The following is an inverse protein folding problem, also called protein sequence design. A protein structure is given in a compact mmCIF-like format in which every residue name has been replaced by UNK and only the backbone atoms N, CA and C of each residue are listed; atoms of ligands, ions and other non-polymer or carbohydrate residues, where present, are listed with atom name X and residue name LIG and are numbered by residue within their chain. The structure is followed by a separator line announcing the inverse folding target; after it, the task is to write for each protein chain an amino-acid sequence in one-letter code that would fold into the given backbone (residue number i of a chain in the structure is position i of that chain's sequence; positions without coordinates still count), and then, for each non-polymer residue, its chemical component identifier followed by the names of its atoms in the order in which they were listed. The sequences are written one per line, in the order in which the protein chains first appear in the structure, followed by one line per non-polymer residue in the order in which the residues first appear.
data_IF_110272439683
#
_entry.id   IF_110272439683
#
_cell.length_a   1.000
_cell.length_b   1.000
_cell.length_c   1.000
_cell.angle_alpha   90.00
_cell.angle_beta   90.00
_cell.angle_gamma   90.00
#
_symmetry.space_group_name_H-M   'P 1'
#
loop_
_entity.id
_entity.type
_entity.pdbx_description
1 polymer ?
#
# COMPACT_ATOMS: atom_id res chain seq x y z
N UNK A 1 44.98 17.85 -21.89
CA UNK A 1 45.54 16.76 -21.52
C UNK A 1 44.97 16.02 -19.88
N UNK A 2 44.53 14.92 -19.63
CA UNK A 2 43.70 14.29 -19.85
C UNK A 2 42.82 14.20 -18.93
N UNK A 3 41.75 13.61 -18.64
CA UNK A 3 40.74 13.17 -18.05
C UNK A 3 41.14 11.86 -16.70
N UNK A 4 40.57 11.85 -15.62
CA UNK A 4 39.19 11.43 -15.56
C UNK A 4 38.38 11.63 -14.37
N UNK A 5 37.28 12.11 -13.91
CA UNK A 5 35.81 11.63 -14.21
C UNK A 5 35.81 10.30 -12.96
N UNK A 6 34.59 10.42 -12.28
CA UNK A 6 33.84 10.00 -11.42
C UNK A 6 34.04 10.05 -9.85
N UNK A 7 32.77 11.10 -9.20
CA UNK A 7 32.66 10.44 -7.38
C UNK A 7 32.13 9.15 -7.68
N UNK A 8 32.39 8.78 -6.42
CA UNK A 8 31.53 8.63 -5.63
C UNK A 8 32.30 8.61 -4.21
N UNK A 9 31.97 8.53 -2.91
CA UNK A 9 31.12 7.91 -2.03
C UNK A 9 30.91 8.73 -0.63
N UNK A 10 30.10 8.86 -0.07
CA UNK A 10 29.79 9.43 1.94
C UNK A 10 30.99 8.79 2.41
N UNK A 11 31.84 9.30 2.87
CA UNK A 11 32.85 9.20 4.06
C UNK A 11 32.10 8.78 5.41
N UNK A 12 31.89 7.68 6.06
CA UNK A 12 31.32 6.59 6.85
C UNK A 12 31.32 7.87 8.65
N UNK A 13 31.64 8.71 8.50
CA UNK A 13 31.33 10.24 9.36
C UNK A 13 29.99 10.03 9.70
N UNK A 14 28.84 9.80 9.29
CA UNK A 14 27.50 10.44 9.56
C UNK A 14 26.83 9.17 9.72
N UNK A 15 27.45 8.07 10.37
CA UNK A 15 26.79 6.61 11.79
C UNK A 15 27.50 7.38 13.07
N UNK A 16 27.60 8.13 13.24
CA UNK A 16 28.06 8.20 14.94
C UNK A 16 27.20 9.39 15.63
N UNK A 17 26.27 8.71 15.40
CA UNK A 17 24.40 8.98 16.50
C UNK A 17 23.61 8.28 16.64
N UNK A 18 24.00 7.30 17.73
CA UNK A 18 23.22 6.60 17.93
C UNK A 18 23.85 5.69 19.07
N UNK A 19 25.14 5.95 19.77
CA UNK A 19 24.91 4.91 20.92
C UNK A 19 26.17 6.06 21.80
N UNK A 20 25.57 6.58 22.75
CA UNK A 20 25.74 7.91 23.72
C UNK A 20 26.77 8.05 24.02
N UNK A 21 28.10 8.38 23.59
CA UNK A 21 29.71 8.50 23.99
C UNK A 21 29.88 10.06 23.78
N UNK A 22 30.07 10.75 24.41
CA UNK A 22 30.45 12.07 24.84
C UNK A 22 31.36 12.20 24.00
N UNK A 23 31.72 13.39 22.64
CA UNK A 23 32.76 13.58 22.24
C UNK A 23 34.34 14.34 23.05
N UNK A 24 34.63 14.21 24.11
CA UNK A 24 35.04 15.15 24.41
C UNK A 24 36.23 14.29 25.59
N UNK A 25 36.07 13.05 25.44
CA UNK A 25 37.42 12.50 26.05
C UNK A 25 38.61 11.46 24.96
N UNK A 26 38.83 12.33 23.72
CA UNK A 26 39.91 11.84 22.89
C UNK A 26 40.73 13.08 22.98
N UNK A 27 41.34 12.71 24.04
CA UNK A 27 42.93 13.13 24.03
C UNK A 27 43.94 12.43 23.20
N UNK A 28 44.54 13.81 22.70
CA UNK A 28 45.65 12.99 21.62
C UNK A 28 47.39 12.36 22.10
N UNK A 29 47.60 11.01 21.97
CA UNK A 29 48.76 10.53 21.61
C UNK A 29 48.38 9.05 21.56
N UNK A 30 48.98 8.07 20.92
CA UNK A 30 50.16 7.68 20.70
C UNK A 30 50.53 5.97 21.52
N UNK A 31 49.97 5.81 20.52
CA UNK A 31 50.79 4.09 20.45
C UNK A 31 50.07 2.77 20.31
N UNK A 32 50.69 1.64 19.29
CA UNK A 32 49.92 0.54 18.71
C UNK A 32 50.94 -0.45 19.81
N UNK A 33 50.09 -1.35 20.79
CA UNK A 33 50.97 -2.53 20.94
C UNK A 33 49.96 -3.48 22.18
N UNK A 34 49.70 -4.74 21.61
CA UNK A 34 49.25 -5.58 22.72
C UNK A 34 47.60 -6.35 22.47
N UNK A 35 46.72 -7.06 22.05
CA UNK A 35 46.13 -7.77 21.92
C UNK A 35 45.56 -7.72 23.75
N UNK A 36 43.74 -6.86 23.67
CA UNK A 36 43.27 -7.43 25.56
C UNK A 36 41.91 -7.88 24.71
N UNK A 37 41.49 -8.53 24.85
CA UNK A 37 40.36 -9.47 24.95
C UNK A 37 39.07 -8.68 23.81
N UNK A 38 38.81 -8.81 23.29
CA UNK A 38 37.54 -9.29 21.94
C UNK A 38 36.42 -9.71 22.64
N UNK A 39 35.86 -9.53 24.16
CA UNK A 39 34.92 -10.08 24.50
C UNK A 39 33.60 -9.92 23.66
N UNK A 40 33.10 -10.56 23.03
CA UNK A 40 31.37 -11.03 22.57
C UNK A 40 30.99 -9.70 22.42
N UNK A 41 30.80 -8.56 21.76
CA UNK A 41 29.61 -8.28 21.01
C UNK A 41 28.78 -8.90 20.71
N UNK A 42 27.98 -9.39 20.46
CA UNK A 42 27.13 -10.82 19.66
C UNK A 42 26.81 -9.96 18.32
N UNK A 43 27.58 -9.42 17.60
CA UNK A 43 27.04 -9.09 16.60
C UNK A 43 26.05 -9.61 15.58
N UNK A 44 25.71 -11.15 15.93
CA UNK A 44 25.00 -11.44 14.90
C UNK A 44 23.55 -11.11 14.92
N UNK A 45 23.26 -10.12 15.42
CA UNK A 45 22.01 -9.86 15.87
C UNK A 45 21.90 -8.35 15.21
N UNK A 46 22.75 -7.55 15.42
CA UNK A 46 23.03 -6.14 14.29
C UNK A 46 23.19 -6.11 13.24
N UNK A 47 23.79 -7.82 12.62
CA UNK A 47 24.44 -7.66 10.99
C UNK A 47 22.86 -8.65 10.44
N UNK A 48 22.10 -9.24 11.08
CA UNK A 48 20.64 -9.43 10.34
C UNK A 48 19.92 -8.37 10.48
N UNK A 49 19.83 -7.73 11.17
CA UNK A 49 18.88 -6.34 11.29
C UNK A 49 19.39 -5.10 10.04
N UNK A 50 20.12 -4.99 9.95
CA UNK A 50 20.93 -4.32 8.59
C UNK A 50 21.13 -5.10 7.48
N UNK A 51 21.48 -6.21 7.29
CA UNK A 51 20.95 -6.72 5.77
C UNK A 51 19.89 -7.09 5.28
N UNK A 52 18.54 -7.74 6.52
CA UNK A 52 17.38 -7.10 6.02
C UNK A 52 16.81 -5.78 5.64
N UNK A 53 17.17 -4.46 6.46
CA UNK A 53 17.26 -3.36 5.61
C UNK A 53 17.47 -3.29 4.26
N UNK A 54 18.59 -3.31 3.87
CA UNK A 54 19.37 -3.28 2.86
C UNK A 54 18.86 -4.14 1.63
N UNK A 55 18.20 -5.29 2.34
CA UNK A 55 17.37 -6.14 0.96
C UNK A 55 15.86 -5.84 1.03
N UNK A 56 15.35 -4.83 1.59
CA UNK A 56 14.24 -4.20 1.35
C UNK A 56 14.14 -3.01 0.51
N UNK A 57 15.01 -2.20 0.56
CA UNK A 57 15.31 -1.31 -0.03
C UNK A 57 15.72 -1.41 -1.46
N UNK A 58 16.51 -2.62 -1.78
CA UNK A 58 16.95 -3.02 -2.61
C UNK A 58 15.63 -4.08 -4.00
N UNK A 59 14.77 -4.53 -3.41
CA UNK A 59 13.59 -4.78 -3.96
C UNK A 59 12.72 -3.69 -4.42
N UNK A 60 12.75 -2.78 -5.30
CA UNK A 60 12.67 -1.38 -5.65
C UNK A 60 10.92 -0.93 -5.85
N UNK A 61 10.33 -0.43 -4.27
CA UNK A 61 9.31 0.07 -3.83
C UNK A 61 8.20 -0.26 -5.20
N UNK A 62 7.76 -1.63 -5.09
CA UNK A 62 6.58 -2.12 -5.71
C UNK A 62 5.07 -1.50 -5.76
N UNK A 63 5.50 -0.55 -6.28
CA UNK A 63 3.72 0.52 -6.59
C UNK A 63 2.82 -0.17 -6.97
N UNK A 64 1.97 -0.61 -5.96
CA UNK A 64 1.33 -2.28 -5.72
C UNK A 64 -0.06 -1.42 -6.46
N UNK A 65 0.04 0.00 -6.43
CA UNK A 65 -1.23 0.63 -6.88
C UNK A 65 -1.24 0.60 -7.92
N UNK A 66 -0.67 0.92 -8.86
CA UNK A 66 -0.16 0.80 -10.06
C UNK A 66 -0.28 0.01 -10.63
N UNK A 67 0.59 -1.28 -9.98
CA UNK A 67 0.56 -2.58 -10.49
C UNK A 67 -1.38 -2.88 -10.60
N UNK A 68 -2.29 -2.54 -9.56
CA UNK A 68 -3.34 -2.95 -9.86
C UNK A 68 -4.22 -2.44 -10.51
N UNK A 69 -3.75 -1.03 -10.77
CA UNK A 69 -4.57 -0.14 -11.80
C UNK A 69 -4.51 -0.83 -13.25
N UNK A 70 -2.99 -1.00 -13.39
CA UNK A 70 -2.96 -1.81 -14.94
C UNK A 70 -3.17 -3.01 -14.73
N UNK A 71 -3.76 -4.02 -14.14
CA UNK A 71 -4.19 -5.06 -14.30
C UNK A 71 -5.53 -5.24 -14.97
N UNK A 72 -6.18 -6.42 -15.52
CA UNK A 72 -7.26 -6.67 -15.83
C UNK A 72 -7.99 -6.81 -14.83
N UNK A 73 -8.15 -6.68 -13.66
CA UNK A 73 -9.22 -7.21 -12.01
C UNK A 73 -9.71 -5.47 -11.88
N UNK A 74 -10.12 -5.23 -13.23
CA UNK A 74 -10.36 -3.57 -12.95
C UNK A 74 -11.66 -3.44 -13.76
N UNK A 75 -12.66 -2.03 -13.23
CA UNK A 75 -12.99 -1.06 -13.94
C UNK A 75 -13.52 -0.32 -13.22
N UNK A 76 -14.51 0.72 -13.73
CA UNK A 76 -15.00 2.51 -13.77
C UNK A 76 -14.91 2.71 -11.99
N UNK A 77 -15.87 1.61 -11.51
CA UNK A 77 -16.08 1.32 -9.74
C UNK A 77 -14.64 1.22 -9.04
N UNK A 78 -13.84 -0.16 -9.31
CA UNK A 78 -12.88 0.12 -8.69
C UNK A 78 -11.29 1.09 -9.19
N UNK A 79 -11.82 1.76 -10.20
CA UNK A 79 -10.85 2.36 -10.44
C UNK A 79 -11.33 3.77 -9.71
N UNK A 80 -12.25 3.93 -9.38
CA UNK A 80 -13.18 5.30 -8.30
C UNK A 80 -12.64 5.17 -6.97
N UNK A 81 -12.44 3.55 -6.33
CA UNK A 81 -11.61 3.85 -4.83
C UNK A 81 -10.51 4.23 -5.29
N UNK A 82 -9.74 3.91 -6.02
CA UNK A 82 -8.44 3.70 -6.51
C UNK A 82 -7.72 5.28 -6.53
N UNK A 83 -8.84 5.87 -7.35
CA UNK A 83 -8.27 7.58 -6.95
C UNK A 83 -8.36 8.48 -6.39
N UNK A 84 -9.34 7.97 -5.45
CA UNK A 84 -9.71 8.77 -4.19
C UNK A 84 -8.55 8.03 -2.98
N UNK A 85 -8.62 6.98 -3.17
CA UNK A 85 -7.25 6.74 -1.72
C UNK A 85 -5.39 7.19 -2.50
N UNK A 86 -5.80 7.42 -3.78
CA UNK A 86 -3.95 6.99 -4.13
C UNK A 86 -4.38 9.45 -4.74
N UNK A 87 -5.36 10.19 -4.38
CA UNK A 87 -5.66 11.31 -4.89
C UNK A 87 -4.71 11.59 -6.43
N UNK A 88 -4.87 10.47 -7.04
CA UNK A 88 -5.14 10.83 -8.62
C UNK A 88 -6.00 10.66 -9.37
N UNK A 89 -6.28 10.99 -10.72
CA UNK A 89 -7.32 11.13 -11.29
C UNK A 89 -8.20 9.93 -11.77
N UNK A 90 -9.25 9.64 -11.97
CA UNK A 90 -9.94 8.47 -12.40
C UNK A 90 -9.88 8.22 -13.56
N UNK A 91 -8.91 6.89 -14.33
CA UNK A 91 -8.77 6.70 -15.20
C UNK A 91 -9.42 5.89 -16.12
N UNK A 92 -10.74 7.01 -16.44
CA UNK A 92 -11.85 6.53 -17.21
C UNK A 92 -12.41 7.86 -18.28
N UNK A 93 -12.18 7.49 -19.52
CA UNK A 93 -13.32 8.72 -20.45
C UNK A 93 -14.46 9.21 -20.08
N UNK A 94 -15.34 8.44 -19.34
CA UNK A 94 -16.65 8.64 -19.27
C UNK A 94 -17.23 8.71 -18.15
N UNK A 95 -16.11 9.29 -16.99
CA UNK A 95 -16.45 9.62 -15.53
C UNK A 95 -16.50 8.56 -14.50
N UNK A 96 -16.38 9.20 -13.20
CA UNK A 96 -16.78 8.64 -12.12
C UNK A 96 -17.85 7.49 -12.42
N UNK A 97 -18.47 6.39 -11.73
CA UNK A 97 -19.31 5.30 -11.71
C UNK A 97 -19.58 4.57 -10.63
N UNK A 98 -20.45 4.06 -9.88
CA UNK A 98 -20.79 3.11 -9.16
C UNK A 98 -20.58 1.89 -9.68
N UNK A 99 -20.40 0.68 -8.63
CA UNK A 99 -20.87 -0.82 -9.30
C UNK A 99 -21.99 -0.84 -9.51
N UNK A 100 -22.63 -1.20 -10.53
CA UNK A 100 -23.88 -1.69 -11.37
C UNK A 100 -24.04 -3.07 -10.78
N UNK A 101 -23.06 -3.86 -11.10
CA UNK A 101 -23.19 -5.64 -10.89
C UNK A 101 -22.66 -5.73 -9.84
N UNK A 102 -23.01 -7.27 -9.59
CA UNK A 102 -21.89 -8.36 -8.21
C UNK A 102 -20.27 -8.71 -9.04
N UNK A 103 -20.39 -8.06 -10.69
CA UNK A 103 -18.85 -8.28 -11.40
C UNK A 103 -18.16 -6.93 -11.00
N UNK A 104 -18.75 -5.79 -11.30
CA UNK A 104 -18.40 -4.28 -10.55
C UNK A 104 -17.69 -4.53 -8.88
N UNK A 105 -18.86 -5.32 -8.72
CA UNK A 105 -18.77 -4.87 -6.67
C UNK A 105 -17.79 -5.77 -6.99
N UNK A 106 -17.46 -7.15 -7.18
CA UNK A 106 -16.28 -7.78 -6.82
C UNK A 106 -15.13 -7.36 -7.50
N UNK A 107 -14.84 -6.74 -7.90
CA UNK A 107 -13.62 -5.83 -8.60
C UNK A 107 -13.12 -4.95 -7.60
N UNK A 108 -13.86 -3.93 -7.03
CA UNK A 108 -13.80 -3.33 -5.71
C UNK A 108 -13.77 -3.96 -4.48
N UNK A 109 -14.12 -5.19 -4.46
CA UNK A 109 -14.48 -6.25 -3.38
C UNK A 109 -12.71 -6.75 -3.12
N UNK A 110 -12.20 -6.76 -4.57
CA UNK A 110 -10.38 -7.79 -4.68
C UNK A 110 -9.79 -6.65 -4.53
N UNK A 111 -9.82 -5.35 -4.83
CA UNK A 111 -9.30 -4.18 -4.54
C UNK A 111 -9.04 -3.71 -3.19
N UNK A 112 -10.33 -3.96 -2.68
CA UNK A 112 -9.83 -3.60 -1.08
C UNK A 112 -9.26 -4.75 -0.01
N UNK A 113 -9.62 -5.96 -0.82
CA UNK A 113 -8.50 -6.86 0.07
C UNK A 113 -7.53 -6.78 -0.57
N UNK A 114 -6.94 -6.34 -1.48
CA UNK A 114 -5.40 -6.29 -1.91
C UNK A 114 -4.76 -4.99 -0.85
N UNK A 115 -5.85 -3.73 -0.52
CA UNK A 115 -5.22 -2.84 0.50
C UNK A 115 -6.37 -2.72 1.75
N UNK A 116 -6.26 -3.58 2.92
CA UNK A 116 -6.98 -3.87 3.83
C UNK A 116 -7.35 -2.03 4.51
N UNK A 117 -6.38 -1.82 4.43
CA UNK A 117 -6.24 0.12 5.10
C UNK A 117 -7.63 0.79 4.52
N UNK A 118 -7.72 0.48 3.33
CA UNK A 118 -8.89 1.38 2.40
C UNK A 118 -9.77 1.47 2.71
N UNK A 119 -10.32 -0.11 3.21
CA UNK A 119 -11.75 -0.52 3.70
C UNK A 119 -12.09 0.47 4.98
N UNK A 120 -11.37 0.85 5.87
CA UNK A 120 -11.80 1.88 6.70
C UNK A 120 -12.38 3.26 6.14
N UNK A 121 -11.19 3.68 5.37
CA UNK A 121 -11.37 4.66 4.40
C UNK A 121 -13.02 4.85 3.47
N UNK A 122 -13.75 3.80 3.14
CA UNK A 122 -14.57 4.11 2.45
C UNK A 122 -15.38 5.36 2.25
N UNK A 123 -15.25 6.02 3.78
CA UNK A 123 -16.24 7.26 3.88
C UNK A 123 -15.72 8.24 3.15
N UNK A 124 -14.73 8.31 2.41
CA UNK A 124 -13.65 9.44 1.55
C UNK A 124 -14.77 9.67 -0.13
N UNK A 125 -14.98 7.85 -0.12
CA UNK A 125 -15.37 8.05 -1.66
C UNK A 125 -16.90 8.70 -1.16
N UNK A 126 -17.64 7.89 -0.52
CA UNK A 126 -18.69 8.84 -0.43
C UNK A 126 -19.03 10.08 -0.12
N UNK A 127 -17.92 10.84 0.28
CA UNK A 127 -17.34 12.04 0.61
C UNK A 127 -17.27 12.75 -1.17
N UNK A 128 -16.32 12.44 -1.83
CA UNK A 128 -16.27 12.64 -3.25
C UNK A 128 -17.55 12.65 -4.24
N UNK A 129 -18.16 11.13 -4.09
CA UNK A 129 -19.18 10.65 -4.32
C UNK A 129 -20.49 10.44 -3.76
N UNK A 130 -21.29 11.40 -3.66
CA UNK A 130 -22.55 11.03 -3.27
C UNK A 130 -23.03 9.50 -3.56
N UNK A 131 -23.69 9.07 -4.75
CA UNK A 131 -24.09 8.35 -5.13
C UNK A 131 -23.26 6.93 -4.35
N UNK A 132 -22.56 6.87 -4.15
CA UNK A 132 -21.66 5.57 -3.06
C UNK A 132 -21.94 5.24 -1.89
N UNK A 133 -23.08 6.55 -1.32
CA UNK A 133 -23.26 6.79 -0.13
C UNK A 133 -24.48 5.19 0.25
N UNK A 134 -24.97 4.64 -0.66
CA UNK A 134 -26.06 4.04 -0.20
C UNK A 134 -25.39 2.69 0.09
N UNK A 135 -24.42 2.22 -0.86
CA UNK A 135 -23.62 0.85 -0.89
C UNK A 135 -22.54 1.13 -0.13
N UNK A 136 -21.98 2.27 0.05
CA UNK A 136 -20.73 2.21 1.39
C UNK A 136 -21.38 2.04 2.48
N UNK A 137 -22.15 2.56 3.28
CA UNK A 137 -23.15 2.37 4.61
C UNK A 137 -23.36 1.07 4.81
N UNK A 138 -23.96 0.48 3.44
CA UNK A 138 -24.00 -1.27 3.71
C UNK A 138 -23.15 -2.26 3.33
N UNK A 139 -21.61 -1.72 3.17
CA UNK A 139 -20.51 -2.67 2.55
C UNK A 139 -19.90 -3.77 3.03
N UNK A 140 -20.62 -4.25 4.53
CA UNK A 140 -20.63 -5.30 5.02
C UNK A 140 -21.17 -6.47 4.63
N UNK A 141 -22.70 -5.86 4.47
CA UNK A 141 -23.80 -6.36 4.44
C UNK A 141 -24.07 -7.29 2.76
N UNK A 142 -23.06 -6.22 1.52
CA UNK A 142 -22.88 -6.30 0.43
C UNK A 142 -22.01 -7.30 0.27
N UNK A 143 -21.18 -7.37 0.82
CA UNK A 143 -19.57 -8.16 1.19
C UNK A 143 -20.41 -9.71 1.73
N UNK A 144 -21.00 -9.87 2.64
CA UNK A 144 -21.57 -11.02 2.83
C UNK A 144 -22.09 -12.41 1.81
N UNK A 145 -23.57 -11.06 1.13
CA UNK A 145 -24.66 -11.63 0.45
C UNK A 145 -23.52 -12.56 -1.20
N UNK A 146 -22.74 -10.92 -1.46
CA UNK A 146 -21.31 -11.75 -2.36
C UNK A 146 -20.64 -13.54 -2.31
N UNK A 147 -20.47 -12.95 -1.36
CA UNK A 147 -19.76 -14.78 -0.69
C UNK A 147 -20.33 -15.74 -0.27
N UNK A 148 -21.71 -15.28 -0.23
CA UNK A 148 -22.97 -16.32 0.38
C UNK A 148 -23.24 -16.99 -1.57
N UNK A 149 -22.67 -16.07 -2.19
CA UNK A 149 -23.47 -16.47 -3.82
C UNK A 149 -21.83 -17.10 -4.61
N UNK A 150 -20.72 -17.20 -4.20
CA UNK A 150 -19.68 -17.59 -4.62
C UNK A 150 -19.63 -19.31 -4.82
N UNK A 151 -19.33 -19.93 -5.67
CA UNK A 151 -18.52 -19.21 -7.30
C UNK A 151 -19.56 -19.69 -8.35
N UNK A 152 -21.05 -19.67 -7.54
CA UNK A 152 -21.72 -19.88 -8.57
C UNK A 152 -22.35 -19.43 -10.07
N UNK A 153 -20.69 -18.38 -9.93
CA UNK A 153 -21.44 -17.61 -11.65
C UNK A 153 -22.24 -16.94 -11.58
N UNK A 154 -23.37 -16.41 -10.39
CA UNK A 154 -24.36 -15.20 -10.67
C UNK A 154 -24.23 -15.02 -9.27
N UNK A 155 -24.99 -13.57 -8.89
CA UNK A 155 -25.06 -13.24 -7.81
C UNK A 155 -26.30 -12.33 -7.30
N UNK A 156 -27.66 -12.98 -7.61
CA UNK A 156 -28.96 -12.49 -7.62
C UNK A 156 -29.08 -11.77 -6.09
N UNK A 157 -29.23 -12.22 -5.28
CA UNK A 157 -28.94 -11.00 -3.73
C UNK A 157 -28.63 -10.26 -3.75
N UNK A 158 -27.18 -10.17 -4.04
CA UNK A 158 -25.82 -9.05 -4.04
C UNK A 158 -26.71 -7.51 -5.23
N UNK A 159 -27.00 -8.54 -6.53
CA UNK A 159 -27.61 -7.78 -8.01
C UNK A 159 -28.81 -6.69 -7.02
N UNK A 160 -29.94 -7.50 -6.56
CA UNK A 160 -31.22 -7.04 -6.41
C UNK A 160 -30.72 -5.78 -4.72
N UNK A 161 -29.78 -6.20 -3.81
CA UNK A 161 -29.44 -5.19 -2.88
C UNK A 161 -28.78 -3.97 -3.59
N UNK A 162 -27.97 -4.11 -4.25
CA UNK A 162 -27.60 -3.04 -5.41
C UNK A 162 -28.20 -1.67 -5.78
N UNK A 163 -29.12 -3.00 -6.61
CA UNK A 163 -30.20 -1.81 -7.18
C UNK A 163 -31.33 -0.71 -6.09
N UNK A 164 -31.20 -1.94 -4.95
CA UNK A 164 -32.01 -1.11 -3.63
C UNK A 164 -31.48 0.08 -3.14
N UNK A 165 -30.58 -0.45 -3.12
CA UNK A 165 -29.65 0.99 -2.19
C UNK A 165 -29.12 1.68 -3.09
N UNK A 166 -29.38 1.79 -4.66
CA UNK A 166 -28.62 2.68 -5.53
C UNK A 166 -30.37 3.38 -5.72
N UNK A 167 -31.88 3.34 -5.36
CA UNK A 167 -32.77 3.71 -5.58
C UNK A 167 -33.27 3.43 -6.69
N UNK A 168 -32.88 2.14 -7.52
CA UNK A 168 -33.47 1.58 -8.52
C UNK A 168 -35.12 0.47 -8.01
N UNK A 169 -36.28 1.09 -8.83
CA UNK A 169 -37.29 0.44 -8.54
C UNK A 169 -37.06 -1.02 -9.24
N UNK A 170 -37.78 -2.17 -8.78
CA UNK A 170 -37.79 -3.32 -9.89
C UNK A 170 -38.65 -2.96 -10.99
N UNK A 171 -37.64 -3.97 -11.86
CA UNK A 171 -38.65 -3.09 -13.18
C UNK A 171 -40.25 -4.10 -13.20
N UNK A 172 -41.37 -3.70 -13.20
CA UNK A 172 -42.78 -4.04 -13.15
C UNK A 172 -42.41 -5.48 -15.04
#
# INVERSE_FOLDING_TARGET
MTTHLLKPECSAYAIVVRCGVALDELGPSDDLSAEDSLDSVDCAGCLRDLVIDMRLEAIGSRDLESEWIAGSDTGISSKVIWSVMTGREVPCPHGPDVPHDPADFGRCHRLLARFPAWRSRMHEVAAVYPEWRGLVDRWDELTALYLEELPSGSAPKTWRRMRELRGESDPS
#
